data_IF_017025395606
#
_entry.id   IF_017025395606
#
_cell.length_a   1.000
_cell.length_b   1.000
_cell.length_c   1.000
_cell.angle_alpha   90.00
_cell.angle_beta   90.00
_cell.angle_gamma   90.00
#
_symmetry.space_group_name_H-M   'P 1'
#
loop_
_entity.id
_entity.type
_entity.pdbx_description
1 polymer ?
#
# COMPACT_ATOMS: atom_id res chain seq x y z
N UNK A 1 -19.74 -31.43 -25.11
CA UNK A 1 -19.63 -31.12 -26.64
C UNK A 1 -18.81 -32.28 -27.05
N UNK A 2 -18.92 -32.48 -28.45
CA UNK A 2 -18.21 -33.56 -29.17
C UNK A 2 -17.47 -33.11 -30.19
N UNK A 3 -16.15 -32.97 -30.25
CA UNK A 3 -15.13 -32.23 -30.75
C UNK A 3 -14.45 -33.51 -32.04
N UNK A 4 -14.75 -32.77 -33.69
CA UNK A 4 -13.84 -33.34 -34.62
C UNK A 4 -12.77 -32.77 -34.57
N UNK A 5 -11.90 -33.68 -34.80
CA UNK A 5 -10.30 -33.40 -35.42
C UNK A 5 -9.46 -34.45 -36.65
N UNK A 6 -9.21 -33.37 -37.48
CA UNK A 6 -8.69 -34.17 -38.46
C UNK A 6 -7.09 -34.44 -38.30
N UNK A 7 -6.82 -35.36 -38.48
CA UNK A 7 -5.14 -35.75 -38.28
C UNK A 7 -3.92 -34.84 -38.15
N UNK A 8 -3.36 -34.72 -36.92
CA UNK A 8 -2.13 -33.74 -36.58
C UNK A 8 -3.07 -32.54 -36.19
N UNK A 9 -4.10 -31.95 -36.11
CA UNK A 9 -4.49 -30.69 -35.87
C UNK A 9 -4.38 -30.68 -34.20
N UNK A 10 -4.62 -29.61 -33.49
CA UNK A 10 -5.25 -28.99 -32.71
C UNK A 10 -6.04 -28.49 -31.84
N UNK A 11 -6.83 -28.13 -31.10
CA UNK A 11 -8.03 -27.17 -30.43
C UNK A 11 -7.78 -26.91 -29.26
N UNK A 12 -8.49 -26.20 -28.64
CA UNK A 12 -8.44 -25.16 -27.57
C UNK A 12 -9.98 -24.72 -26.97
N UNK A 13 -10.16 -25.15 -26.08
CA UNK A 13 -11.29 -25.62 -24.86
C UNK A 13 -11.23 -24.34 -24.22
N UNK A 14 -11.86 -23.44 -24.19
CA UNK A 14 -11.86 -22.21 -23.31
C UNK A 14 -13.54 -22.74 -22.30
N UNK A 15 -13.24 -22.75 -20.89
CA UNK A 15 -14.92 -22.58 -20.01
C UNK A 15 -14.53 -21.80 -18.55
N UNK A 16 -15.42 -21.07 -18.40
CA UNK A 16 -15.17 -20.13 -17.12
C UNK A 16 -15.58 -21.24 -15.66
N UNK A 17 -15.05 -21.49 -14.88
CA UNK A 17 -14.63 -21.89 -13.65
C UNK A 17 -15.15 -21.47 -12.81
N UNK A 18 -16.32 -21.20 -12.14
CA UNK A 18 -16.87 -20.87 -10.39
C UNK A 18 -15.85 -21.76 -9.35
N UNK A 19 -15.55 -21.09 -8.71
CA UNK A 19 -14.42 -21.52 -7.43
C UNK A 19 -15.11 -21.03 -6.30
N UNK A 20 -16.59 -20.19 -6.14
CA UNK A 20 -16.84 -19.79 -5.24
C UNK A 20 -17.00 -20.75 -3.82
N UNK A 21 -17.48 -22.41 -4.01
CA UNK A 21 -17.90 -22.87 -3.21
C UNK A 21 -16.34 -24.15 -2.99
N UNK A 22 -15.11 -23.93 -3.59
CA UNK A 22 -14.48 -24.53 -3.34
C UNK A 22 -13.21 -24.51 -1.94
N UNK A 23 -12.80 -25.53 -1.19
CA UNK A 23 -12.08 -25.46 -0.24
C UNK A 23 -10.64 -24.83 -0.04
N UNK A 24 -10.22 -23.59 0.26
CA UNK A 24 -9.38 -23.66 0.45
C UNK A 24 -7.56 -24.46 0.68
N UNK A 25 -7.28 -24.10 -0.34
CA UNK A 25 -5.73 -25.20 -0.45
C UNK A 25 -5.41 -25.57 -1.73
N UNK A 26 -4.58 -26.94 -1.70
CA UNK A 26 -4.33 -27.60 -3.09
C UNK A 26 -5.41 -28.46 -3.89
N UNK A 27 -5.77 -28.22 -4.68
CA UNK A 27 -7.10 -28.81 -5.36
C UNK A 27 -6.23 -29.39 -7.06
N UNK A 28 -6.32 -30.47 -6.93
CA UNK A 28 -6.45 -31.10 -8.62
C UNK A 28 -7.02 -30.68 -9.43
N UNK A 29 -6.20 -30.61 -10.66
CA UNK A 29 -7.65 -30.47 -12.03
C UNK A 29 -6.72 -31.70 -12.84
N UNK A 30 -8.21 -32.44 -13.39
CA UNK A 30 -7.59 -33.60 -14.08
C UNK A 30 -8.71 -33.44 -15.28
N UNK A 31 -7.71 -33.10 -16.62
CA UNK A 31 -8.42 -33.33 -18.02
C UNK A 31 -8.36 -34.64 -18.63
N UNK A 32 -9.56 -35.26 -18.81
CA UNK A 32 -9.82 -36.68 -19.68
C UNK A 32 -9.92 -36.42 -20.63
N UNK A 33 -9.35 -37.11 -21.56
CA UNK A 33 -9.92 -37.37 -23.03
C UNK A 33 -10.44 -38.80 -23.63
N UNK A 34 -11.68 -38.79 -23.51
CA UNK A 34 -12.18 -40.44 -24.53
C UNK A 34 -12.26 -40.08 -25.82
N UNK A 35 -11.49 -40.79 -26.31
CA UNK A 35 -11.03 -40.84 -27.69
C UNK A 35 -12.17 -42.09 -28.08
N UNK A 36 -13.03 -42.08 -29.32
CA UNK A 36 -13.52 -43.30 -29.98
C UNK A 36 -12.79 -43.99 -30.79
N UNK A 37 -12.50 -45.27 -30.27
CA UNK A 37 -11.75 -46.49 -30.67
C UNK A 37 -10.35 -46.58 -30.41
N UNK A 38 -10.15 -46.07 -28.82
CA UNK A 38 -9.04 -46.05 -28.60
C UNK A 38 -9.32 -46.98 -27.59
N UNK A 39 -8.33 -47.86 -27.47
CA UNK A 39 -8.52 -49.23 -26.79
C UNK A 39 -7.41 -49.03 -24.94
N UNK A 40 -6.49 -47.79 -25.42
CA UNK A 40 -5.62 -47.94 -24.01
C UNK A 40 -6.26 -45.85 -23.59
N UNK A 41 -7.22 -45.96 -22.12
CA UNK A 41 -7.40 -45.01 -21.85
C UNK A 41 -6.41 -44.47 -20.62
N UNK A 42 -5.63 -45.05 -20.63
CA UNK A 42 -4.38 -44.82 -19.32
C UNK A 42 -3.95 -43.44 -19.94
N UNK A 43 -3.83 -43.00 -20.77
CA UNK A 43 -2.33 -42.10 -21.58
C UNK A 43 -2.96 -40.71 -21.98
N UNK A 44 -4.82 -40.98 -21.67
CA UNK A 44 -5.58 -39.48 -22.48
C UNK A 44 -5.87 -38.64 -21.10
N UNK A 45 -5.12 -38.41 -20.30
CA UNK A 45 -5.38 -37.96 -19.14
C UNK A 45 -4.17 -36.92 -18.88
N UNK A 46 -4.42 -35.73 -18.25
CA UNK A 46 -3.44 -34.72 -18.07
C UNK A 46 -4.06 -34.33 -16.70
N UNK A 47 -3.06 -33.83 -15.51
CA UNK A 47 -3.44 -33.52 -14.29
C UNK A 47 -2.63 -32.46 -14.28
N UNK A 48 -2.71 -31.24 -12.95
CA UNK A 48 -2.22 -29.87 -12.58
C UNK A 48 -2.69 -29.69 -11.51
N UNK A 49 -1.79 -29.39 -10.51
CA UNK A 49 -1.98 -28.69 -9.51
C UNK A 49 -2.49 -27.04 -9.25
N UNK A 50 -3.80 -27.09 -8.73
CA UNK A 50 -4.05 -25.43 -8.84
C UNK A 50 -4.00 -25.04 -7.15
N UNK A 51 -3.78 -23.57 -6.83
CA UNK A 51 -3.67 -23.48 -5.08
C UNK A 51 -5.26 -22.50 -5.10
N UNK A 52 -6.47 -22.63 -4.59
CA UNK A 52 -7.18 -22.05 -4.26
C UNK A 52 -7.21 -21.84 -3.21
N UNK A 53 -6.90 -20.09 -3.53
CA UNK A 53 -6.36 -19.39 -2.15
C UNK A 53 -8.14 -18.31 -2.22
N UNK A 54 -7.81 -18.05 -0.73
CA UNK A 54 -9.18 -16.33 -0.16
C UNK A 54 -8.14 -15.73 -1.37
N UNK A 55 -9.00 -15.28 -1.85
CA UNK A 55 -8.26 -13.59 -2.67
C UNK A 55 -7.75 -13.02 -2.43
N UNK A 56 -6.77 -13.05 -0.77
CA UNK A 56 -5.73 -12.92 -0.36
C UNK A 56 -4.53 -13.82 -1.01
N UNK A 57 -3.61 -13.21 -1.62
CA UNK A 57 -2.09 -13.76 -1.85
C UNK A 57 -1.98 -13.46 0.13
N UNK A 58 -1.83 -14.54 0.63
CA UNK A 58 -0.91 -13.83 2.02
C UNK A 58 0.36 -13.64 1.38
N UNK A 59 1.55 -12.58 1.03
CA UNK A 59 2.44 -12.36 1.06
C UNK A 59 2.98 -13.13 2.49
N UNK A 60 4.48 -13.27 2.79
CA UNK A 60 4.45 -13.49 4.38
C UNK A 60 4.14 -11.95 5.19
N UNK A 61 3.50 -12.17 6.04
CA UNK A 61 3.17 -10.72 7.08
C UNK A 61 4.85 -9.59 6.84
N UNK A 62 3.80 -8.46 6.74
CA UNK A 62 5.47 -7.64 6.25
C UNK A 62 6.08 -7.35 7.64
N UNK A 63 7.84 -7.86 6.48
CA UNK A 63 8.46 -7.47 7.98
C UNK A 63 8.72 -6.07 8.17
N UNK A 64 9.55 -6.03 9.34
CA UNK A 64 9.78 -4.75 10.01
C UNK A 64 9.99 -3.20 8.79
N UNK A 65 10.69 -3.99 7.94
CA UNK A 65 10.94 -2.71 6.29
C UNK A 65 9.98 -2.63 5.31
N UNK A 66 9.19 -3.83 5.48
CA UNK A 66 7.90 -4.00 4.51
C UNK A 66 6.74 -2.91 4.88
N UNK A 67 6.68 -1.78 4.63
CA UNK A 67 5.86 -0.85 5.20
C UNK A 67 4.54 -1.16 3.69
N UNK A 68 5.32 -1.41 2.45
CA UNK A 68 3.80 -1.14 1.32
C UNK A 68 4.51 -1.43 -0.01
N UNK A 69 4.82 -2.45 0.20
CA UNK A 69 5.45 -3.45 -0.87
C UNK A 69 4.30 -3.77 -1.72
N UNK A 70 3.06 -3.70 -1.54
CA UNK A 70 2.22 -4.12 -2.63
C UNK A 70 0.76 -3.08 -2.07
N UNK A 71 0.04 -2.70 -3.25
CA UNK A 71 -1.12 -1.87 -2.49
C UNK A 71 -2.65 -2.63 -2.40
N UNK A 72 -2.52 -3.58 -1.67
CA UNK A 72 -3.85 -4.80 -1.62
C UNK A 72 -4.28 -4.78 -0.04
N UNK A 73 -5.63 -5.02 0.03
CA UNK A 73 -6.23 -5.14 1.13
C UNK A 73 -5.93 -3.71 2.06
N UNK A 74 -6.13 -4.11 3.18
CA UNK A 74 -6.34 -2.64 4.57
C UNK A 74 -4.82 -1.66 4.28
N UNK A 75 -4.70 -0.83 4.38
CA UNK A 75 -3.78 0.52 4.90
C UNK A 75 -3.94 1.45 5.03
N UNK A 76 -3.08 1.76 6.88
CA UNK A 76 -3.20 2.60 7.56
C UNK A 76 -2.25 3.71 7.11
N UNK A 77 -2.52 4.93 6.88
CA UNK A 77 -1.97 6.18 6.82
C UNK A 77 -1.90 6.70 7.50
N UNK A 78 -0.41 7.25 8.04
CA UNK A 78 -0.24 8.30 9.01
C UNK A 78 -0.08 9.69 8.34
N UNK A 79 -0.40 10.52 8.58
CA UNK A 79 -0.61 11.94 7.84
C UNK A 79 0.23 13.04 9.07
N UNK A 80 1.36 13.43 9.18
CA UNK A 80 1.76 14.38 10.31
C UNK A 80 2.45 16.01 9.41
N UNK A 81 2.07 16.64 10.04
CA UNK A 81 1.51 18.17 9.51
C UNK A 81 2.41 19.07 10.96
N UNK A 82 3.71 18.85 10.50
CA UNK A 82 4.48 19.67 11.08
C UNK A 82 4.37 21.21 11.45
N UNK A 83 4.95 21.75 12.56
CA UNK A 83 4.42 23.27 12.69
C UNK A 83 5.88 23.38 13.54
N UNK A 84 6.49 24.50 12.74
CA UNK A 84 7.80 25.41 13.05
C UNK A 84 7.06 26.13 14.44
N UNK A 85 8.58 26.07 15.48
CA UNK A 85 8.21 27.32 16.71
C UNK A 85 9.05 28.23 16.88
N UNK A 86 9.62 28.70 15.71
CA UNK A 86 10.85 29.60 15.72
C UNK A 86 11.85 29.56 16.23
N UNK A 87 12.43 28.25 16.72
CA UNK A 87 13.65 28.25 17.76
C UNK A 87 14.95 28.42 16.85
N UNK A 88 14.93 27.80 15.90
CA UNK A 88 16.28 27.60 15.10
C UNK A 88 15.49 28.20 13.78
N UNK A 89 14.78 27.69 13.14
CA UNK A 89 14.60 29.36 12.01
C UNK A 89 13.40 29.55 12.32
N UNK A 90 13.05 31.02 11.75
CA UNK A 90 11.86 31.91 12.31
C UNK A 90 10.42 31.06 11.48
N UNK A 91 9.79 30.73 12.21
CA UNK A 91 8.35 30.95 11.62
C UNK A 91 7.48 31.59 10.97
N UNK A 92 7.57 31.26 9.43
CA UNK A 92 7.41 31.92 8.56
C UNK A 92 6.15 31.11 7.70
N UNK A 93 5.32 29.84 8.31
CA UNK A 93 4.10 28.77 7.70
C UNK A 93 3.87 28.28 9.68
N UNK A 94 2.62 28.95 9.38
CA UNK A 94 1.87 28.16 10.41
C UNK A 94 0.15 27.92 9.97
N UNK A 95 0.52 26.55 10.08
CA UNK A 95 -1.01 26.00 9.94
C UNK A 95 -2.49 26.50 10.57
N UNK A 96 -2.99 26.92 9.49
CA UNK A 96 -4.67 27.65 9.65
C UNK A 96 -5.29 26.14 9.76
N UNK A 97 -6.69 25.70 10.56
CA UNK A 97 -7.77 24.92 10.51
C UNK A 97 -8.49 24.77 9.17
N UNK A 98 -8.51 25.79 8.50
CA UNK A 98 -8.97 25.37 7.02
C UNK A 98 -7.87 24.63 6.36
N UNK A 99 -6.52 25.01 5.96
CA UNK A 99 -5.62 24.77 5.40
C UNK A 99 -5.57 22.97 6.06
N UNK A 100 -5.20 22.66 7.56
CA UNK A 100 -5.43 21.43 8.16
C UNK A 100 -7.07 21.02 7.58
N UNK A 101 -7.55 21.38 7.29
CA UNK A 101 -8.75 20.69 7.07
C UNK A 101 -8.87 20.13 5.25
N UNK A 102 -8.23 21.15 4.04
CA UNK A 102 -8.27 21.37 3.27
C UNK A 102 -6.95 20.05 3.02
N UNK A 103 -6.02 19.65 3.24
CA UNK A 103 -5.08 19.01 2.77
C UNK A 103 -5.52 17.56 3.39
N UNK A 104 -6.23 17.18 4.64
CA UNK A 104 -6.98 16.08 5.04
C UNK A 104 -7.72 15.18 3.96
N UNK A 105 -8.88 16.72 3.46
CA UNK A 105 -9.54 15.88 2.31
C UNK A 105 -9.05 15.66 0.85
N UNK A 106 -7.97 16.26 0.91
CA UNK A 106 -7.41 15.86 -0.73
C UNK A 106 -6.88 14.57 -0.45
N UNK A 107 -6.13 14.66 0.58
CA UNK A 107 -5.30 13.07 0.72
C UNK A 107 -6.80 11.94 1.26
N UNK A 108 -7.58 12.49 1.77
CA UNK A 108 -8.77 11.29 2.14
C UNK A 108 -9.55 10.81 0.31
N UNK A 109 -9.90 12.39 -0.73
CA UNK A 109 -10.36 12.57 -1.85
C UNK A 109 -9.04 11.08 -2.78
N UNK A 110 -7.58 11.70 -2.70
CA UNK A 110 -6.68 10.65 -3.21
C UNK A 110 -6.67 9.04 -2.72
N UNK A 111 -6.88 8.66 -1.53
CA UNK A 111 -7.05 7.87 -1.26
C UNK A 111 -8.14 6.54 -1.68
N UNK A 112 -9.42 7.49 -1.55
CA UNK A 112 -10.76 7.13 -2.10
C UNK A 112 -10.65 6.57 -3.26
N UNK A 113 -9.99 8.05 -4.45
CA UNK A 113 -9.93 7.55 -5.88
C UNK A 113 -9.14 6.29 -5.72
N UNK A 114 -7.77 6.03 -5.23
CA UNK A 114 -7.52 4.41 -5.38
C UNK A 114 -7.84 3.19 -4.89
N UNK A 115 -8.65 3.37 -3.86
CA UNK A 115 -9.56 2.29 -3.02
C UNK A 115 -10.11 1.64 -4.20
N UNK A 116 -11.19 2.90 -5.47
CA UNK A 116 -12.34 2.48 -6.09
C UNK A 116 -11.69 2.17 -7.52
N UNK A 117 -9.64 2.61 -7.97
CA UNK A 117 -9.64 2.36 -9.00
C UNK A 117 -9.92 0.68 -9.69
N UNK A 118 -9.25 -0.23 -8.44
CA UNK A 118 -9.54 -1.52 -8.58
C UNK A 118 -9.97 -2.27 -7.72
N UNK A 119 -11.18 -2.24 -7.35
CA UNK A 119 -12.11 -2.68 -6.63
C UNK A 119 -11.74 -4.46 -6.66
N UNK A 120 -10.81 -5.20 -7.38
CA UNK A 120 -10.85 -6.51 -7.14
C UNK A 120 -9.48 -6.33 -6.14
N UNK A 121 -9.13 -5.49 -5.96
CA UNK A 121 -7.57 -5.71 -4.90
C UNK A 121 -8.12 -5.58 -3.55
N UNK A 122 -9.09 -5.02 -3.48
CA UNK A 122 -9.86 -4.84 -2.20
C UNK A 122 -9.31 -3.65 -1.09
N UNK A 123 -8.52 -2.63 -1.82
CA UNK A 123 -8.09 -1.53 -0.95
C UNK A 123 -8.61 -0.90 -0.03
N UNK A 124 -8.30 -0.57 1.10
CA UNK A 124 -9.39 0.11 1.97
C UNK A 124 -8.04 1.23 2.54
N UNK A 125 -8.02 2.41 3.41
CA UNK A 125 -7.41 3.21 4.06
C UNK A 125 -8.38 3.77 5.14
N UNK A 126 -7.54 3.75 6.19
CA UNK A 126 -7.40 4.04 7.62
C UNK A 126 -6.39 5.55 7.95
N UNK A 127 -6.90 6.37 8.21
CA UNK A 127 -5.85 7.50 8.40
C UNK A 127 -5.82 7.59 9.72
N UNK A 128 -4.59 8.15 10.20
CA UNK A 128 -4.32 8.68 11.50
C UNK A 128 -3.53 10.06 11.35
N UNK A 129 -4.13 11.16 11.60
CA UNK A 129 -3.87 12.60 11.52
C UNK A 129 -2.98 13.08 12.64
N UNK A 130 -2.10 13.23 12.50
CA UNK A 130 -1.06 14.28 13.91
C UNK A 130 -0.92 16.17 13.23
N UNK A 131 -1.81 16.73 13.77
CA UNK A 131 -1.96 18.18 13.68
C UNK A 131 -0.70 18.97 13.98
N UNK A 132 0.18 19.67 13.49
CA UNK A 132 0.89 20.40 14.27
C UNK A 132 1.77 20.05 15.69
N UNK A 133 2.52 18.76 14.87
CA UNK A 133 3.34 18.32 15.54
C UNK A 133 4.98 19.57 15.81
N UNK A 134 5.49 19.78 16.53
CA UNK A 134 6.32 20.91 16.83
C UNK A 134 7.62 20.56 16.55
N UNK A 135 8.18 21.62 15.85
CA UNK A 135 9.48 21.24 15.42
C UNK A 135 10.13 22.73 15.45
N UNK A 136 11.71 22.87 15.85
CA UNK A 136 12.71 23.76 15.83
C UNK A 136 12.45 24.47 14.35
N UNK A 137 12.32 23.70 13.41
CA UNK A 137 13.16 24.10 12.12
C UNK A 137 11.72 24.59 11.08
N UNK A 138 11.53 25.44 10.00
CA UNK A 138 10.59 25.70 9.23
C UNK A 138 11.10 24.84 8.04
N UNK A 139 10.33 23.43 7.48
CA UNK A 139 10.58 22.51 6.71
C UNK A 139 10.92 23.01 5.72
N UNK A 140 9.88 23.82 4.95
CA UNK A 140 9.84 24.18 3.56
C UNK A 140 10.76 25.38 3.03
N UNK A 141 11.38 26.15 4.41
CA UNK A 141 13.27 26.84 4.20
C UNK A 141 14.11 26.00 4.00
N UNK A 142 14.32 24.71 4.28
CA UNK A 142 15.05 23.83 4.17
C UNK A 142 15.68 23.39 2.87
N UNK A 143 16.40 22.84 2.53
CA UNK A 143 16.40 21.92 0.99
C UNK A 143 16.02 20.94 1.58
N UNK A 144 15.46 20.00 0.58
CA UNK A 144 14.51 18.60 0.38
C UNK A 144 15.85 17.52 0.74
N UNK A 145 17.17 17.53 1.14
CA UNK A 145 18.00 16.46 1.15
C UNK A 145 17.55 15.79 2.04
N UNK A 146 18.37 14.55 2.14
CA UNK A 146 17.61 13.48 3.21
C UNK A 146 18.41 14.32 4.73
N UNK A 147 19.65 15.24 4.93
CA UNK A 147 20.26 15.35 6.27
C UNK A 147 19.47 16.43 6.62
N UNK A 148 18.40 17.29 5.41
CA UNK A 148 17.75 17.98 5.99
C UNK A 148 16.80 18.03 6.53
N UNK A 149 15.79 17.19 5.76
CA UNK A 149 14.83 16.39 5.92
C UNK A 149 15.22 15.89 7.12
N UNK A 150 16.53 14.96 7.72
CA UNK A 150 16.40 14.20 8.98
C UNK A 150 16.31 15.24 10.07
N UNK A 151 16.81 16.65 10.02
CA UNK A 151 16.43 17.82 11.22
C UNK A 151 15.14 17.89 12.18
N UNK A 152 14.19 17.92 11.30
CA UNK A 152 12.63 18.23 11.33
C UNK A 152 11.90 17.28 11.44
N UNK A 153 12.03 16.17 10.85
CA UNK A 153 11.32 14.68 10.74
C UNK A 153 12.25 14.19 12.62
N UNK A 154 13.21 14.11 12.52
CA UNK A 154 13.48 13.48 14.18
C UNK A 154 13.24 14.06 15.12
N UNK A 155 12.72 15.42 14.97
CA UNK A 155 12.16 16.47 16.19
C UNK A 155 10.81 15.79 16.37
N UNK A 156 9.93 15.94 14.90
CA UNK A 156 8.68 15.17 14.97
C UNK A 156 8.66 14.19 15.69
N UNK A 157 9.31 13.18 15.41
CA UNK A 157 8.89 11.59 15.33
C UNK A 157 9.40 11.71 16.99
N UNK A 158 10.46 12.09 17.29
CA UNK A 158 10.69 12.07 18.83
C UNK A 158 9.81 12.99 19.82
N UNK A 159 9.41 13.49 19.08
CA UNK A 159 7.38 14.27 19.94
C UNK A 159 6.55 13.32 19.76
N UNK A 160 6.62 12.48 19.15
CA UNK A 160 5.64 11.64 18.77
C UNK A 160 5.41 9.89 19.62
N UNK A 161 7.22 10.25 20.06
CA UNK A 161 7.06 9.28 21.24
C UNK A 161 8.20 8.39 20.30
N UNK A 162 9.02 8.77 19.37
CA UNK A 162 9.72 7.68 18.75
C UNK A 162 11.28 7.96 18.86
N UNK A 163 11.99 7.87 19.55
CA UNK A 163 13.51 8.25 19.21
C UNK A 163 14.58 7.51 18.75
N UNK A 164 15.37 8.04 18.02
CA UNK A 164 16.70 7.34 17.44
C UNK A 164 17.03 8.63 16.17
N UNK A 165 16.93 7.34 15.01
CA UNK A 165 17.88 7.65 13.80
C UNK A 165 16.31 7.97 13.31
N UNK A 166 16.26 8.77 12.23
CA UNK A 166 14.76 9.33 11.49
C UNK A 166 13.94 8.54 10.44
N UNK A 167 14.92 7.55 10.31
CA UNK A 167 14.96 6.49 9.16
C UNK A 167 13.59 5.28 10.13
N UNK A 168 14.59 5.00 11.32
CA UNK A 168 14.19 4.06 11.88
C UNK A 168 12.82 4.78 13.01
N UNK A 169 12.97 6.20 13.33
CA UNK A 169 11.41 6.64 14.08
C UNK A 169 10.73 6.34 13.25
N UNK A 170 10.52 6.50 11.97
CA UNK A 170 9.34 6.60 10.91
C UNK A 170 8.92 5.54 10.59
N UNK A 171 10.28 3.69 10.48
CA UNK A 171 9.67 2.86 11.20
C UNK A 171 8.67 2.42 11.77
N UNK A 172 9.74 2.42 13.20
CA UNK A 172 9.22 2.30 14.13
C UNK A 172 7.58 2.99 14.30
N UNK A 173 7.17 3.86 13.73
CA UNK A 173 5.80 4.31 13.86
C UNK A 173 4.69 3.75 12.98
N UNK A 174 5.62 3.55 11.63
CA UNK A 174 4.55 2.54 10.56
C UNK A 174 3.97 1.46 11.19
N UNK A 175 4.97 0.41 11.93
CA UNK A 175 5.17 -0.58 12.34
C UNK A 175 3.74 -0.37 13.29
N UNK A 176 4.20 0.57 14.50
CA UNK A 176 3.44 0.50 15.41
C UNK A 176 1.89 0.90 15.00
N UNK A 177 1.66 2.06 14.16
CA UNK A 177 0.34 2.10 13.53
C UNK A 177 -0.01 1.03 12.93
N UNK A 178 0.18 0.56 11.84
CA UNK A 178 0.18 -1.18 11.33
C UNK A 178 -0.41 -1.91 12.13
N UNK A 179 -0.02 -2.45 13.31
CA UNK A 179 -0.40 -2.99 14.32
C UNK A 179 -1.43 -2.68 15.28
N UNK A 180 -1.85 -1.15 15.52
CA UNK A 180 -2.58 -0.55 16.41
C UNK A 180 -4.11 -0.49 15.47
N UNK A 181 -3.91 -0.51 13.98
CA UNK A 181 -4.82 -0.40 13.52
C UNK A 181 -5.29 -1.55 12.84
N UNK A 182 -4.52 -2.80 12.88
CA UNK A 182 -5.03 -4.07 12.42
C UNK A 182 -4.74 -4.28 10.70
N UNK A 183 -3.49 -3.45 10.46
CA UNK A 183 -4.28 -3.15 8.60
C UNK A 183 -2.75 -4.43 7.92
N UNK A 184 -3.08 -4.47 6.75
CA UNK A 184 -2.59 -5.69 5.84
C UNK A 184 -0.82 -4.04 5.75
N UNK A 185 -1.08 -3.32 5.44
CA UNK A 185 0.48 -2.27 5.19
C UNK A 185 0.16 -1.04 5.92
N UNK A 186 0.93 -0.28 6.22
CA UNK A 186 1.23 1.03 6.27
C UNK A 186 2.00 1.66 5.87
N UNK A 187 1.97 2.90 5.28
CA UNK A 187 3.23 4.02 5.45
C UNK A 187 2.52 5.61 5.76
N UNK A 188 3.29 6.70 6.26
CA UNK A 188 3.61 7.79 6.70
C UNK A 188 3.19 8.87 5.56
N UNK A 189 3.04 10.05 5.51
CA UNK A 189 2.90 10.85 4.68
C UNK A 189 3.49 11.93 5.94
N UNK A 190 4.38 13.07 5.64
CA UNK A 190 4.34 14.48 6.25
C UNK A 190 4.28 15.40 4.88
N UNK A 191 3.64 16.43 5.51
CA UNK A 191 2.88 17.23 4.64
C UNK A 191 3.63 18.72 5.01
N UNK A 192 4.80 19.46 4.66
CA UNK A 192 5.24 20.32 4.70
C UNK A 192 4.29 21.83 4.43
N UNK A 193 3.91 22.74 5.55
CA UNK A 193 2.91 23.84 4.71
C UNK A 193 4.11 24.94 3.98
N UNK A 194 3.46 25.69 3.10
CA UNK A 194 3.99 26.52 2.05
C UNK A 194 3.34 27.39 1.25
N UNK A 195 2.36 27.89 2.32
CA UNK A 195 1.28 28.95 2.17
C UNK A 195 1.68 30.11 1.90
N UNK A 196 2.86 30.89 2.56
CA UNK A 196 3.35 31.79 1.87
C UNK A 196 4.73 31.62 1.30
N UNK A 197 5.00 30.35 0.97
CA UNK A 197 6.03 29.90 0.39
C UNK A 197 5.66 30.48 -1.54
N UNK A 198 6.41 31.07 -2.62
CA UNK A 198 6.16 31.65 -3.53
C UNK A 198 6.18 30.71 -4.57
N UNK A 199 7.11 29.16 -4.19
CA UNK A 199 7.28 28.25 -5.31
C UNK A 199 6.31 27.30 -5.06
N UNK A 200 6.28 26.97 -3.71
CA UNK A 200 5.48 25.60 -3.04
C UNK A 200 6.86 24.71 -3.26
N UNK A 201 8.42 24.74 -3.28
CA UNK A 201 9.56 23.95 -3.13
C UNK A 201 9.89 24.16 -2.30
N UNK A 202 10.94 23.27 -1.62
CA UNK A 202 12.23 23.32 -0.43
C UNK A 202 12.86 24.12 -1.44
N UNK A 203 13.89 24.27 -0.64
CA UNK A 203 14.63 25.58 -0.89
C UNK A 203 16.16 25.33 -1.82
N UNK A 204 15.94 24.24 -2.11
CA UNK A 204 16.85 23.92 -3.51
C UNK A 204 16.13 23.53 -4.83
N UNK A 205 14.95 23.71 -5.08
CA UNK A 205 14.09 23.59 -5.81
C UNK A 205 13.16 22.41 -6.38
#
# INVERSE_FOLDING_TARGET
MGITLASGLRTTLTFDWDTTDLTVGNSTITAEAILAGDADLTDNHASTTVIVAPGALNPTPPGYYDTSEYLIGSVAVGVILPESNGTIDPSTEDWTSDEESQVVSEITAGLDWWAAYNPSAGVSFSLEVHYRVPTSYEPISRPGTAGDEALWISEVMTYLGYPGDFFMQVWDYVNDLRSQLGTDWAFTIFVVDSSNDSDGMFADG
#
